data_IF_691358117933
#
_entry.id   IF_691358117933
#
_cell.length_a   1.000
_cell.length_b   1.000
_cell.length_c   1.000
_cell.angle_alpha   90.00
_cell.angle_beta   90.00
_cell.angle_gamma   90.00
#
_symmetry.space_group_name_H-M   'P 1'
#
loop_
_entity.id
_entity.type
_entity.pdbx_description
1 polymer ?
#
# COMPACT_ATOMS: atom_id res chain seq x y z
N UNK A 1 18.03 -5.59 12.52
CA UNK A 1 16.78 -5.16 11.70
C UNK A 1 17.43 -4.79 10.78
N UNK A 2 19.00 -4.60 10.53
CA UNK A 2 19.95 -3.74 9.74
C UNK A 2 20.07 -4.44 8.61
N UNK A 3 20.13 -5.43 8.58
CA UNK A 3 20.64 -6.77 8.10
C UNK A 3 19.97 -7.04 6.38
N UNK A 4 18.21 -7.23 6.65
CA UNK A 4 17.65 -7.37 5.61
C UNK A 4 17.40 -6.02 4.63
N UNK A 5 17.88 -4.37 5.42
CA UNK A 5 17.71 -3.30 4.92
C UNK A 5 18.94 -2.98 3.74
N UNK A 6 19.63 -3.12 4.21
CA UNK A 6 21.36 -2.85 3.87
C UNK A 6 20.95 -4.02 2.49
N UNK A 7 20.73 -5.00 2.12
CA UNK A 7 20.28 -5.89 0.91
C UNK A 7 19.62 -5.36 -0.26
N UNK A 8 18.24 -4.89 0.96
CA UNK A 8 17.27 -4.33 -0.22
C UNK A 8 17.83 -3.03 -0.75
N UNK A 9 18.55 -2.13 -0.17
CA UNK A 9 19.21 -0.97 -0.60
C UNK A 9 20.35 -1.04 -1.73
N UNK A 10 20.87 -2.67 -1.40
CA UNK A 10 21.93 -3.07 -2.68
C UNK A 10 20.78 -3.10 -3.97
N UNK A 11 19.93 -3.62 -3.82
CA UNK A 11 19.45 -4.33 -4.74
C UNK A 11 18.39 -2.95 -6.32
N UNK A 12 18.33 -2.25 -5.05
CA UNK A 12 17.26 -0.72 -5.49
C UNK A 12 17.76 0.06 -6.00
N UNK A 13 19.36 0.40 -6.57
CA UNK A 13 19.84 1.31 -5.98
C UNK A 13 19.57 2.92 -6.83
N UNK A 14 18.71 1.89 -8.60
CA UNK A 14 18.09 3.04 -9.33
C UNK A 14 16.55 4.19 -8.70
N UNK A 15 16.12 3.85 -7.67
CA UNK A 15 15.25 4.22 -7.20
C UNK A 15 14.84 5.71 -5.99
N UNK A 16 16.11 5.25 -5.52
CA UNK A 16 16.37 6.15 -4.06
C UNK A 16 15.75 7.61 -3.98
N UNK A 17 15.78 8.32 -4.75
CA UNK A 17 15.36 9.94 -5.02
C UNK A 17 13.81 9.52 -4.79
N UNK A 18 12.76 8.35 -5.02
CA UNK A 18 11.35 8.07 -4.60
C UNK A 18 11.18 7.82 -2.99
N UNK A 19 11.67 7.15 -3.14
CA UNK A 19 11.71 6.66 -1.14
C UNK A 19 12.41 7.49 -0.59
N UNK A 20 13.29 8.30 -0.57
CA UNK A 20 13.60 9.38 0.27
C UNK A 20 12.54 10.54 0.09
N UNK A 21 11.85 10.91 -0.75
CA UNK A 21 10.61 11.42 -0.46
C UNK A 21 9.60 11.22 0.18
N UNK A 22 9.25 10.04 -0.17
CA UNK A 22 8.24 9.52 0.42
C UNK A 22 8.56 8.91 2.38
N UNK A 23 9.59 9.13 2.14
CA UNK A 23 10.00 8.49 3.60
C UNK A 23 9.80 10.30 4.28
N UNK A 24 10.19 11.06 3.21
CA UNK A 24 10.55 12.48 4.49
C UNK A 24 8.82 12.65 4.81
N UNK A 25 7.93 12.41 3.66
CA UNK A 25 6.68 12.96 4.19
C UNK A 25 6.22 11.72 5.24
N UNK A 26 6.86 10.49 5.59
CA UNK A 26 5.95 9.88 6.62
C UNK A 26 6.92 9.79 7.92
N UNK A 27 8.04 10.56 7.81
CA UNK A 27 8.67 10.79 9.17
C UNK A 27 8.06 11.85 9.92
N UNK A 28 7.41 13.31 9.48
CA UNK A 28 6.06 14.00 9.94
C UNK A 28 5.82 13.36 11.23
N UNK A 29 4.84 11.96 11.16
CA UNK A 29 4.40 11.16 12.21
C UNK A 29 5.25 10.90 13.32
N UNK A 30 6.41 10.46 12.89
CA UNK A 30 7.26 9.92 14.05
C UNK A 30 8.19 11.22 14.34
N UNK A 31 8.19 12.30 14.17
CA UNK A 31 8.45 13.26 14.82
C UNK A 31 7.63 14.22 16.04
N UNK A 32 6.46 13.87 15.45
CA UNK A 32 5.58 14.05 16.87
C UNK A 32 5.82 13.23 17.91
N UNK A 33 5.49 12.11 17.65
CA UNK A 33 5.57 11.29 18.43
C UNK A 33 6.96 10.85 19.34
N UNK A 34 8.21 11.33 18.14
CA UNK A 34 9.77 11.35 18.99
C UNK A 34 9.37 13.05 20.33
N UNK A 35 8.74 13.78 19.82
CA UNK A 35 8.81 15.53 20.08
C UNK A 35 7.61 15.67 21.60
N UNK A 36 6.65 14.52 21.57
CA UNK A 36 5.87 14.36 22.88
C UNK A 36 7.27 13.48 24.17
N UNK A 37 7.87 12.29 23.10
CA UNK A 37 8.83 11.50 24.55
C UNK A 37 10.05 12.52 24.58
N UNK A 38 10.54 13.30 23.96
CA UNK A 38 11.58 14.85 24.18
C UNK A 38 10.94 15.82 25.50
N UNK A 39 9.52 15.82 25.26
CA UNK A 39 8.57 16.65 26.68
C UNK A 39 9.06 15.64 27.82
N UNK A 40 9.15 14.48 27.60
CA UNK A 40 8.93 13.41 28.96
C UNK A 40 9.80 13.62 29.58
N UNK A 41 11.18 14.16 29.57
CA UNK A 41 12.87 13.95 29.29
C UNK A 41 13.72 12.21 29.21
N UNK A 42 13.24 11.73 28.63
CA UNK A 42 13.10 10.19 28.35
C UNK A 42 13.77 10.22 26.93
N UNK A 43 15.68 10.47 27.09
CA UNK A 43 15.91 10.71 25.84
C UNK A 43 16.41 9.23 25.28
N UNK A 44 17.02 8.09 25.53
CA UNK A 44 16.81 6.88 25.48
C UNK A 44 16.17 6.17 24.55
N UNK A 45 14.71 6.27 25.30
CA UNK A 45 13.90 5.75 24.56
C UNK A 45 12.96 6.32 23.13
N UNK A 46 13.35 8.16 23.55
CA UNK A 46 13.02 8.59 22.58
C UNK A 46 13.76 8.34 20.96
N UNK A 47 15.37 8.01 21.10
CA UNK A 47 16.32 7.45 20.19
C UNK A 47 15.94 6.30 19.87
N UNK A 48 15.57 5.57 20.90
CA UNK A 48 15.29 4.14 19.90
C UNK A 48 14.59 4.05 19.10
N UNK A 49 12.92 4.72 19.69
CA UNK A 49 11.63 4.70 18.74
C UNK A 49 12.03 5.11 17.71
N UNK A 50 12.55 6.44 17.40
CA UNK A 50 13.17 7.26 16.32
C UNK A 50 13.62 6.50 15.37
N UNK A 51 15.20 5.18 15.71
CA UNK A 51 15.47 4.43 14.87
C UNK A 51 14.84 3.05 14.86
N UNK A 52 14.72 2.06 15.35
CA UNK A 52 13.25 1.14 14.77
C UNK A 52 12.22 1.65 13.94
N UNK A 53 11.76 2.65 14.21
CA UNK A 53 10.53 3.24 13.85
C UNK A 53 10.87 3.51 11.89
N UNK A 54 12.00 4.06 11.78
CA UNK A 54 12.69 4.96 10.67
C UNK A 54 13.34 3.14 10.23
N UNK A 55 13.59 2.15 10.41
CA UNK A 55 14.34 0.99 9.69
C UNK A 55 13.00 -0.10 9.59
N UNK A 56 11.53 0.19 10.46
CA UNK A 56 10.96 -0.47 9.68
C UNK A 56 9.61 0.08 8.50
N UNK A 57 9.99 1.19 8.70
CA UNK A 57 9.58 2.03 7.73
C UNK A 57 10.30 2.02 5.92
N UNK A 58 11.39 2.09 6.21
CA UNK A 58 12.54 1.71 5.35
C UNK A 58 12.04 0.22 4.59
N UNK A 59 12.20 -0.85 5.45
CA UNK A 59 11.61 -2.36 4.99
C UNK A 59 10.64 -2.28 3.98
N UNK A 60 9.54 -1.75 4.93
CA UNK A 60 7.79 -1.87 3.98
C UNK A 60 8.26 -1.03 2.67
N UNK A 61 8.68 0.45 2.68
CA UNK A 61 8.52 1.31 1.85
C UNK A 61 9.59 0.09 0.24
N UNK A 62 10.67 -0.27 0.32
CA UNK A 62 11.63 -0.98 -0.37
C UNK A 62 10.94 -2.13 -0.53
N UNK A 63 10.10 -3.08 0.36
CA UNK A 63 9.34 -4.42 0.17
C UNK A 63 8.57 -3.92 -0.91
N UNK A 64 7.86 -2.80 -1.11
CA UNK A 64 6.61 -2.86 -1.87
C UNK A 64 7.26 -1.92 -2.97
N UNK A 65 8.13 -1.47 -3.16
CA UNK A 65 8.89 -0.70 -4.31
C UNK A 65 8.77 -1.12 -5.55
N UNK A 66 7.72 -0.68 -6.43
CA UNK A 66 7.95 -1.32 -8.00
C UNK A 66 6.95 -2.54 -8.40
N UNK A 67 6.35 -3.01 -7.01
CA UNK A 67 5.43 -4.08 -7.36
C UNK A 67 4.13 -3.15 -7.68
N UNK A 68 3.61 -4.01 -9.03
CA UNK A 68 1.91 -3.56 -9.33
C UNK A 68 1.20 -4.36 -8.19
N UNK A 69 0.13 -3.62 -8.05
CA UNK A 69 -1.25 -3.54 -6.95
C UNK A 69 -1.95 -5.23 -7.49
N UNK A 70 -1.73 -5.47 -8.52
CA UNK A 70 -1.88 -6.91 -9.48
C UNK A 70 -1.08 -7.89 -8.79
N UNK A 71 0.24 -8.11 -9.01
CA UNK A 71 1.44 -8.38 -8.43
C UNK A 71 1.35 -8.80 -7.28
N UNK A 72 0.99 -8.15 -6.90
CA UNK A 72 0.36 -8.48 -5.16
C UNK A 72 -0.64 -9.28 -4.90
N UNK A 73 -1.86 -9.03 -5.58
CA UNK A 73 -2.85 -10.12 -5.27
C UNK A 73 -2.38 -11.40 -5.74
N UNK A 74 -1.67 -11.88 -6.90
CA UNK A 74 -1.29 -12.84 -7.33
C UNK A 74 -0.22 -13.73 -6.39
N UNK A 75 0.76 -12.69 -5.85
CA UNK A 75 1.49 -13.33 -4.65
C UNK A 75 0.73 -13.93 -3.11
N UNK A 76 -0.37 -13.19 -3.10
CA UNK A 76 -1.30 -13.69 -2.00
C UNK A 76 -1.96 -14.66 -2.60
N UNK A 77 -2.57 -14.87 -3.29
CA UNK A 77 -2.88 -16.54 -4.23
C UNK A 77 -1.57 -17.74 -4.16
N UNK A 78 -0.69 -17.14 -4.35
CA UNK A 78 0.72 -18.29 -4.46
C UNK A 78 0.90 -18.52 -2.54
N UNK A 79 0.90 -17.75 -1.91
CA UNK A 79 1.09 -17.73 -0.50
C UNK A 79 -0.39 -18.73 0.46
N UNK A 80 -1.09 -19.02 -0.57
CA UNK A 80 -2.17 -20.62 -0.22
C UNK A 80 -3.41 -19.51 0.68
N UNK A 81 -2.81 -18.32 0.17
CA UNK A 81 -4.65 -17.76 1.09
C UNK A 81 -6.04 -18.27 0.53
N UNK A 82 -7.39 -18.10 1.05
CA UNK A 82 -8.49 -18.30 0.63
C UNK A 82 -8.75 -18.20 -0.52
N UNK A 83 -9.21 -18.37 -1.63
CA UNK A 83 -9.51 -18.21 -2.85
C UNK A 83 -10.51 -16.58 -3.07
N UNK A 84 -11.63 -16.41 -1.34
CA UNK A 84 -12.07 -15.68 -1.68
C UNK A 84 -11.64 -14.29 -1.41
N UNK A 85 -10.50 -14.54 -0.19
CA UNK A 85 -9.85 -13.44 -0.06
C UNK A 85 -9.04 -12.57 -1.42
N UNK A 86 -8.37 -13.47 -2.03
CA UNK A 86 -7.55 -13.26 -2.88
C UNK A 86 -8.33 -12.09 -3.92
N UNK A 87 -9.72 -13.10 -4.76
CA UNK A 87 -10.80 -12.79 -5.38
C UNK A 87 -11.07 -11.19 -5.30
N UNK A 88 -11.29 -11.29 -3.62
CA UNK A 88 -11.80 -9.47 -3.08
C UNK A 88 -10.63 -8.59 -3.24
N UNK A 89 -9.81 -8.84 -3.08
CA UNK A 89 -8.64 -8.10 -2.89
C UNK A 89 -7.82 -7.81 -4.48
N UNK A 90 -8.13 -8.75 -5.50
CA UNK A 90 -8.26 -8.38 -6.80
C UNK A 90 -9.06 -7.29 -7.43
N UNK A 91 -10.88 -7.96 -6.92
CA UNK A 91 -11.63 -6.63 -7.65
C UNK A 91 -11.47 -5.22 -6.84
N UNK A 92 -11.17 -5.17 -5.29
CA UNK A 92 -10.66 -3.46 -4.41
C UNK A 92 -9.73 -3.16 -5.53
N UNK A 93 -8.96 -3.65 -6.01
CA UNK A 93 -7.37 -2.79 -6.31
C UNK A 93 -7.86 -2.38 -8.00
N UNK A 94 -8.85 -3.34 -8.80
CA UNK A 94 -9.11 -2.74 -10.07
C UNK A 94 -10.88 -1.95 -9.95
N UNK A 95 -11.26 -1.74 -8.89
CA UNK A 95 -12.08 -0.56 -8.17
C UNK A 95 -11.67 0.59 -8.17
N UNK A 96 -10.33 0.38 -7.16
CA UNK A 96 -9.59 2.05 -6.78
C UNK A 96 -8.71 2.25 -8.19
N UNK A 97 -8.54 2.13 -9.01
CA UNK A 97 -8.07 2.10 -10.35
C UNK A 97 -9.34 3.11 -10.89
N UNK A 98 -10.43 2.37 -10.85
CA UNK A 98 -11.59 3.61 -11.62
C UNK A 98 -12.23 4.18 -10.97
N UNK A 99 -12.00 4.47 -9.44
CA UNK A 99 -12.26 5.27 -8.77
C UNK A 99 -11.35 6.71 -8.66
N UNK A 100 -10.24 6.39 -8.99
CA UNK A 100 -9.61 7.26 -9.42
C UNK A 100 -9.23 8.08 -10.67
N UNK A 101 -9.73 7.24 -11.81
CA UNK A 101 -10.03 7.99 -12.95
C UNK A 101 -11.60 8.60 -13.06
N UNK A 102 -12.73 8.23 -12.05
CA UNK A 102 -13.63 9.00 -12.29
C UNK A 102 -13.31 10.25 -11.37
N UNK A 103 -12.31 10.17 -10.20
CA UNK A 103 -12.34 11.61 -9.78
C UNK A 103 -11.28 12.41 -10.35
N UNK A 104 -10.06 11.91 -11.54
CA UNK A 104 -9.93 12.58 -12.15
C UNK A 104 -10.58 13.29 -13.59
N UNK A 105 -11.62 12.42 -13.57
CA UNK A 105 -12.43 13.36 -14.81
C UNK A 105 -13.20 14.40 -14.17
N UNK A 106 -13.49 14.09 -12.56
CA UNK A 106 -14.87 14.83 -11.87
C UNK A 106 -13.69 16.70 -11.77
N UNK A 107 -12.68 15.99 -11.28
CA UNK A 107 -11.89 17.23 -11.15
C UNK A 107 -11.54 17.98 -12.53
N UNK A 108 -11.48 17.63 -13.59
CA UNK A 108 -11.31 18.58 -14.94
C UNK A 108 -12.59 19.16 -15.22
N UNK A 109 -14.20 18.48 -15.33
CA UNK A 109 -15.14 18.49 -15.12
C UNK A 109 -15.35 20.01 -14.75
N UNK A 110 -15.10 20.24 -13.21
CA UNK A 110 -14.89 21.14 -12.80
C UNK A 110 -13.77 22.20 -12.94
N UNK A 111 -12.77 22.12 -13.26
CA UNK A 111 -12.13 22.63 -14.00
C UNK A 111 -12.54 23.70 -15.54
N UNK A 112 -13.33 22.21 -16.00
CA UNK A 112 -13.47 23.72 -17.28
C UNK A 112 -14.86 24.05 -17.18
N UNK A 113 -15.54 24.49 -16.02
CA UNK A 113 -16.57 24.91 -15.51
C UNK A 113 -16.23 26.09 -14.69
N UNK A 114 -14.79 26.60 -14.49
CA UNK A 114 -14.48 27.76 -13.84
C UNK A 114 -14.19 27.57 -12.26
N UNK A 115 -14.64 26.22 -12.08
CA UNK A 115 -14.56 26.16 -10.54
C UNK A 115 -13.49 25.83 -9.73
N UNK A 116 -13.15 26.93 -8.58
CA UNK A 116 -11.75 26.88 -7.68
C UNK A 116 -11.96 26.25 -6.72
N UNK A 117 -11.40 24.96 -6.26
CA UNK A 117 -11.49 24.80 -5.51
C UNK A 117 -10.56 25.51 -3.98
N UNK A 118 -11.71 26.10 -3.28
CA UNK A 118 -12.01 26.86 -1.77
C UNK A 118 -11.90 26.05 -0.79
N UNK A 119 -11.30 26.83 0.61
CA UNK A 119 -12.09 26.17 1.92
C UNK A 119 -13.54 27.08 2.34
N UNK A 120 -14.50 26.58 1.60
CA UNK A 120 -15.71 27.50 1.46
C UNK A 120 -17.02 26.10 1.37
N UNK A 121 -17.57 26.77 1.69
CA UNK A 121 -19.31 25.72 2.14
C UNK A 121 -19.30 25.41 0.83
N UNK A 122 -19.65 25.84 -0.06
CA UNK A 122 -19.60 25.46 -1.77
C UNK A 122 -18.91 24.24 -2.17
N UNK A 123 -17.81 24.48 -1.98
CA UNK A 123 -16.63 23.41 -2.21
C UNK A 123 -16.71 22.12 -1.50
N UNK A 124 -17.22 22.44 -0.29
CA UNK A 124 -17.49 20.90 0.37
C UNK A 124 -19.07 20.46 -0.08
N UNK A 125 -20.00 21.19 -0.06
CA UNK A 125 -21.42 20.90 -0.72
C UNK A 125 -21.22 20.28 -2.11
N UNK A 126 -19.94 20.68 -3.01
CA UNK A 126 -19.52 19.89 -4.71
C UNK A 126 -18.91 18.53 -4.09
N UNK A 127 -18.27 18.65 -3.67
CA UNK A 127 -17.33 17.63 -3.01
C UNK A 127 -18.59 16.22 -2.53
N UNK A 128 -19.10 16.83 -1.85
CA UNK A 128 -20.11 16.34 -1.16
C UNK A 128 -21.02 15.08 -1.87
N UNK A 129 -21.62 16.23 -2.64
CA UNK A 129 -22.34 15.73 -3.87
C UNK A 129 -21.30 14.65 -5.17
N UNK A 130 -20.36 14.74 -5.18
CA UNK A 130 -19.65 13.73 -5.95
C UNK A 130 -19.55 12.52 -5.43
N UNK A 131 -18.98 12.82 -3.99
CA UNK A 131 -18.74 11.46 -3.06
C UNK A 131 -20.00 10.52 -3.28
N UNK A 132 -20.85 11.13 -2.89
CA UNK A 132 -22.38 10.54 -3.22
C UNK A 132 -22.82 9.83 -4.35
N UNK A 133 -22.65 10.79 -5.31
CA UNK A 133 -22.25 10.09 -6.86
C UNK A 133 -21.56 8.82 -6.65
N UNK A 134 -20.06 9.22 -6.55
CA UNK A 134 -19.70 7.71 -6.57
C UNK A 134 -19.74 6.16 -5.61
N UNK A 135 -20.45 6.64 -5.16
CA UNK A 135 -21.01 5.81 -3.86
C UNK A 135 -22.07 4.86 -4.85
N UNK A 136 -22.43 5.49 -4.99
CA UNK A 136 -24.13 4.82 -5.78
C UNK A 136 -23.72 4.56 -7.13
N UNK A 137 -22.46 4.95 -7.78
CA UNK A 137 -22.21 3.98 -8.63
C UNK A 137 -21.26 2.88 -8.66
N UNK A 138 -20.25 3.39 -7.43
CA UNK A 138 -19.92 1.89 -6.82
C UNK A 138 -20.73 0.46 -6.51
N UNK A 139 -21.78 1.21 -5.93
CA UNK A 139 -22.69 0.19 -5.92
C UNK A 139 -23.40 -0.88 -7.17
N UNK A 140 -24.01 0.13 -8.02
CA UNK A 140 -24.35 -0.20 -9.32
C UNK A 140 -23.36 -1.49 -9.60
N UNK A 141 -22.16 -1.18 -9.98
CA UNK A 141 -21.08 -1.76 -10.62
C UNK A 141 -20.71 -3.24 -9.90
N UNK A 142 -20.66 -2.74 -8.66
CA UNK A 142 -20.93 -3.96 -7.92
C UNK A 142 -21.96 -5.13 -8.28
N UNK A 143 -23.13 -4.68 -8.86
CA UNK A 143 -24.32 -5.36 -8.83
C UNK A 143 -23.86 -6.19 -10.21
N UNK A 144 -23.96 -5.14 -11.18
CA UNK A 144 -23.56 -5.68 -12.60
C UNK A 144 -22.00 -6.59 -12.73
N UNK A 145 -21.26 -6.27 -11.82
CA UNK A 145 -19.84 -6.90 -12.18
C UNK A 145 -20.59 -8.54 -11.07
N UNK A 146 -21.26 -8.62 -10.34
CA UNK A 146 -21.55 -9.58 -9.60
C UNK A 146 -22.42 -10.88 -10.50
N UNK A 147 -23.13 -10.07 -11.81
CA UNK A 147 -24.57 -10.56 -12.35
C UNK A 147 -23.49 -11.23 -13.92
N UNK A 148 -22.59 -10.41 -14.01
CA UNK A 148 -21.44 -10.82 -15.14
C UNK A 148 -20.80 -11.59 -14.72
N UNK A 149 -20.21 -11.92 -13.81
CA UNK A 149 -19.24 -13.57 -12.87
C UNK A 149 -20.35 -14.52 -12.37
N UNK A 150 -21.37 -14.10 -12.28
CA UNK A 150 -22.55 -15.39 -12.26
C UNK A 150 -22.71 -16.00 -13.72
N UNK A 151 -22.67 -15.42 -14.56
CA UNK A 151 -22.90 -15.56 -16.48
C UNK A 151 -21.83 -16.14 -17.03
N UNK A 152 -20.62 -15.82 -16.21
CA UNK A 152 -19.25 -16.66 -16.89
C UNK A 152 -19.67 -17.76 -16.23
N UNK A 153 -19.91 -18.12 -15.13
CA UNK A 153 -19.90 -19.83 -13.75
C UNK A 153 -18.94 -19.41 -13.09
N UNK A 154 -18.61 -18.12 -12.41
CA UNK A 154 -17.20 -17.98 -11.82
C UNK A 154 -17.56 -18.65 -10.26
N UNK A 155 -16.33 -19.73 -10.24
CA UNK A 155 -16.03 -20.75 -9.23
C UNK A 155 -15.24 -20.09 -7.96
N UNK A 156 -15.15 -18.73 -7.63
CA UNK A 156 -14.64 -18.12 -6.59
C UNK A 156 -12.83 -17.64 -7.05
N UNK A 157 -12.52 -18.48 -7.94
CA UNK A 157 -11.41 -17.86 -8.56
C UNK A 157 -10.41 -17.09 -9.65
N UNK A 158 -9.89 -15.85 -9.24
CA UNK A 158 -9.22 -15.26 -10.54
C UNK A 158 -8.65 -15.79 -11.20
N UNK A 159 -8.51 -16.19 -12.24
CA UNK A 159 -7.36 -17.00 -12.87
C UNK A 159 -7.25 -15.51 -13.84
N UNK A 160 -5.49 -15.87 -13.08
CA UNK A 160 -5.02 -15.13 -14.20
C UNK A 160 -3.88 -15.51 -15.07
N UNK A 161 -3.23 -15.24 -16.01
CA UNK A 161 -3.06 -15.94 -17.32
C UNK A 161 -1.33 -15.41 -16.92
N UNK A 162 -1.04 -14.70 -16.05
CA UNK A 162 0.53 -14.49 -16.02
C UNK A 162 1.59 -15.48 -16.04
N UNK A 163 2.49 -15.96 -16.97
CA UNK A 163 3.51 -16.70 -16.63
C UNK A 163 4.20 -16.92 -15.48
N UNK A 164 4.16 -18.15 -14.99
CA UNK A 164 5.03 -18.58 -13.61
C UNK A 164 6.57 -17.37 -13.54
N UNK A 165 6.41 -16.60 -13.14
CA UNK A 165 7.48 -15.82 -12.56
C UNK A 165 8.34 -16.59 -11.41
N UNK A 166 8.95 -17.62 -11.64
CA UNK A 166 9.72 -18.25 -10.18
C UNK A 166 10.73 -17.51 -9.45
N UNK A 167 10.16 -17.95 -8.35
CA UNK A 167 10.94 -17.25 -7.61
C UNK A 167 12.22 -16.57 -7.65
N UNK A 168 12.99 -15.67 -7.64
CA UNK A 168 14.18 -15.15 -7.28
C UNK A 168 14.56 -15.72 -6.37
N UNK A 169 16.10 -15.61 -7.11
CA UNK A 169 17.04 -15.99 -5.90
C UNK A 169 17.26 -15.48 -4.45
N UNK A 170 16.88 -13.95 -5.09
CA UNK A 170 17.10 -12.49 -3.91
C UNK A 170 16.35 -12.55 -3.36
N UNK A 171 14.86 -13.26 -3.60
CA UNK A 171 13.51 -14.01 -2.74
C UNK A 171 13.75 -14.84 -1.77
N UNK A 172 14.51 -15.55 -1.38
CA UNK A 172 14.83 -16.63 -1.17
C UNK A 172 15.97 -16.05 -0.34
N UNK A 173 16.86 -15.15 -0.62
CA UNK A 173 17.97 -14.62 0.51
C UNK A 173 17.47 -14.01 1.24
N UNK A 174 16.38 -12.86 1.07
CA UNK A 174 15.62 -11.90 1.51
C UNK A 174 15.20 -12.89 3.01
N UNK A 175 13.74 -13.87 2.34
CA UNK A 175 13.67 -14.51 3.20
C UNK A 175 14.34 -14.81 4.42
N UNK A 176 15.34 -15.81 3.92
CA UNK A 176 16.51 -16.44 4.96
C UNK A 176 16.98 -15.09 5.83
N UNK A 177 17.44 -14.31 5.49
CA UNK A 177 17.78 -12.98 6.29
C UNK A 177 16.86 -12.60 7.31
N UNK A 178 15.64 -12.40 7.03
CA UNK A 178 14.60 -11.74 7.95
C UNK A 178 13.99 -12.78 8.93
N UNK A 179 14.33 -14.12 8.35
CA UNK A 179 13.83 -15.21 9.60
C UNK A 179 15.42 -15.16 10.83
N UNK A 180 16.49 -15.09 10.14
CA UNK A 180 17.70 -15.21 10.62
C UNK A 180 17.76 -14.21 11.43
N UNK A 181 17.38 -12.75 11.00
CA UNK A 181 16.97 -11.92 11.93
C UNK A 181 15.79 -11.99 13.42
N UNK A 182 15.19 -12.78 13.38
CA UNK A 182 13.98 -13.08 13.97
C UNK A 182 14.44 -13.80 14.84
N UNK A 183 14.94 -14.98 14.53
CA UNK A 183 15.39 -16.21 15.26
C UNK A 183 16.68 -15.26 16.47
N UNK A 184 17.71 -14.27 16.15
CA UNK A 184 18.47 -14.27 17.14
C UNK A 184 17.88 -12.78 17.86
N UNK A 185 16.49 -12.48 17.31
CA UNK A 185 15.93 -11.31 18.56
C UNK A 185 15.40 -12.16 19.22
N UNK A 186 14.84 -13.20 18.94
CA UNK A 186 13.86 -14.55 20.14
C UNK A 186 15.41 -15.15 21.03
N UNK A 187 16.22 -15.04 20.49
CA UNK A 187 17.54 -15.63 21.68
C UNK A 187 18.13 -14.84 22.30
N UNK A 188 17.63 -14.04 22.09
CA UNK A 188 18.54 -12.21 23.34
C UNK A 188 17.67 -11.92 24.50
N UNK A 189 16.59 -13.12 25.04
CA UNK A 189 15.23 -13.18 26.54
C UNK A 189 16.10 -14.41 27.09
N UNK A 190 17.17 -14.82 26.94
CA UNK A 190 17.31 -15.61 28.32
C UNK A 190 18.19 -14.80 29.16
#
# INVERSE_FOLDING_TARGET
MLLPLLLLGWIHKASLGNIFKRLFLLNTLIAIVVASMLWQKNYELALLVFLRSNFILLFIVMLFQGKDEFSIAIAMHRLRLPHKLTSIFFFTAKSIFLIKREFSLFKNTLHVRGFTPKTNLLTYKTMAGFVGILFIKALERSFWLQKAMQLRGFCGEVYTLEAHQGFSTYDRLLAFITILSLLWRQGALL
#
